data_IF_091490560622
#
_entry.id   IF_091490560622
#
_cell.length_a   1.000
_cell.length_b   1.000
_cell.length_c   1.000
_cell.angle_alpha   90.00
_cell.angle_beta   90.00
_cell.angle_gamma   90.00
#
_symmetry.space_group_name_H-M   'P 1'
#
loop_
_entity.id
_entity.type
_entity.pdbx_description
1 polymer ?
#
# COMPACT_ATOMS: atom_id res chain seq x y z
N UNK A 1 -12.25 22.86 0.46
CA UNK A 1 -12.87 21.61 0.22
C UNK A 1 -11.66 21.13 -0.82
N UNK A 2 -10.88 20.35 -0.25
CA UNK A 2 -9.71 19.18 -1.39
C UNK A 2 -10.56 18.52 -2.21
N UNK A 3 -10.69 19.03 -3.35
CA UNK A 3 -11.37 18.18 -4.63
C UNK A 3 -10.26 17.30 -5.02
N UNK A 4 -10.47 16.14 -5.28
CA UNK A 4 -9.60 15.54 -6.18
C UNK A 4 -10.05 15.86 -7.64
N UNK A 5 -8.76 14.66 -8.46
CA UNK A 5 -8.50 14.97 -9.63
C UNK A 5 -10.34 14.74 -10.79
N UNK A 6 -11.08 14.43 -9.97
CA UNK A 6 -12.27 13.89 -10.18
C UNK A 6 -13.60 14.36 -9.70
N UNK A 7 -13.18 15.82 -8.78
CA UNK A 7 -14.25 16.40 -8.40
C UNK A 7 -14.99 15.85 -7.37
N UNK A 8 -14.51 14.90 -6.95
CA UNK A 8 -15.12 13.75 -5.61
C UNK A 8 -14.14 14.50 -4.72
N UNK A 9 -14.98 15.30 -3.34
CA UNK A 9 -14.47 15.34 -1.84
C UNK A 9 -13.72 14.35 -0.86
N UNK A 10 -13.02 14.71 -0.13
CA UNK A 10 -12.32 13.66 0.85
C UNK A 10 -13.66 13.11 1.60
N UNK A 11 -14.23 14.00 1.85
CA UNK A 11 -15.81 13.63 2.47
C UNK A 11 -16.65 12.43 2.29
N UNK A 12 -16.39 12.39 0.68
CA UNK A 12 -17.44 11.96 -0.11
C UNK A 12 -16.85 10.84 0.17
N UNK A 13 -15.43 10.49 -0.27
CA UNK A 13 -15.26 9.34 -0.06
C UNK A 13 -14.99 8.22 1.13
N UNK A 14 -14.92 9.01 2.28
CA UNK A 14 -15.09 8.76 3.53
C UNK A 14 -16.63 8.19 3.63
N UNK A 15 -17.47 9.10 3.55
CA UNK A 15 -18.68 8.16 3.60
C UNK A 15 -18.71 6.93 3.18
N UNK A 16 -18.41 7.20 1.08
CA UNK A 16 -18.87 5.79 0.72
C UNK A 16 -18.02 4.47 1.58
N UNK A 17 -16.88 4.68 2.36
CA UNK A 17 -15.65 3.95 2.60
C UNK A 17 -16.62 3.17 3.76
N UNK A 18 -17.32 4.49 5.01
CA UNK A 18 -17.97 3.74 5.82
C UNK A 18 -18.96 3.23 5.74
N UNK A 19 -19.92 3.02 4.49
CA UNK A 19 -20.99 2.30 4.00
C UNK A 19 -20.13 1.14 3.53
N UNK A 20 -19.63 1.13 2.79
CA UNK A 20 -18.42 0.04 2.04
C UNK A 20 -18.73 -0.48 3.54
N UNK A 21 -17.51 -0.76 4.13
CA UNK A 21 -17.03 -0.98 5.38
C UNK A 21 -17.93 -1.96 6.55
N UNK A 22 -19.07 -1.03 6.22
CA UNK A 22 -20.31 -1.72 7.04
C UNK A 22 -21.41 -2.74 5.95
N UNK A 23 -21.21 -2.41 5.14
CA UNK A 23 -22.38 -3.23 4.11
C UNK A 23 -21.64 -4.69 3.55
N UNK A 24 -20.58 -4.94 3.45
CA UNK A 24 -19.23 -5.50 3.64
C UNK A 24 -18.67 -6.47 4.50
N UNK A 25 -19.51 -5.74 5.65
CA UNK A 25 -18.77 -6.73 6.92
C UNK A 25 -19.14 -8.43 6.87
N UNK A 26 -20.36 -8.91 6.57
CA UNK A 26 -20.23 -10.50 6.15
C UNK A 26 -20.21 -11.36 4.89
N UNK A 27 -19.76 -9.99 3.96
CA UNK A 27 -19.66 -10.79 2.64
C UNK A 27 -18.36 -11.76 2.04
N UNK A 28 -18.38 -12.74 1.40
CA UNK A 28 -17.44 -13.11 1.22
C UNK A 28 -16.37 -12.45 0.36
N UNK A 29 -14.79 -13.32 0.29
CA UNK A 29 -14.01 -12.42 -0.61
C UNK A 29 -14.53 -12.59 -1.91
N UNK A 30 -15.46 -12.93 -2.70
CA UNK A 30 -15.62 -13.36 -4.40
C UNK A 30 -16.52 -11.89 -4.19
N UNK A 31 -17.70 -12.14 -3.26
CA UNK A 31 -18.29 -10.59 -3.29
C UNK A 31 -17.55 -9.38 -3.21
N UNK A 32 -16.74 -9.12 -2.65
CA UNK A 32 -15.76 -7.88 -2.20
C UNK A 32 -15.23 -7.93 -3.38
N UNK A 33 -14.29 -8.32 -4.10
CA UNK A 33 -13.97 -8.57 -4.96
C UNK A 33 -14.78 -8.01 -6.25
N UNK A 34 -16.51 -8.50 -6.45
CA UNK A 34 -17.32 -8.09 -7.04
C UNK A 34 -17.45 -7.00 -6.96
N UNK A 35 -17.53 -6.20 -5.47
CA UNK A 35 -18.14 -4.90 -5.24
C UNK A 35 -17.00 -3.93 -5.47
N UNK A 36 -15.47 -4.17 -5.88
CA UNK A 36 -14.51 -3.90 -5.48
C UNK A 36 -14.77 -3.44 -7.63
N UNK A 37 -14.99 -4.64 -7.90
CA UNK A 37 -14.92 -4.12 -9.92
C UNK A 37 -16.11 -3.18 -9.92
N UNK A 38 -17.48 -3.42 -9.63
CA UNK A 38 -18.31 -2.38 -9.66
C UNK A 38 -17.89 -0.41 -9.21
N UNK A 39 -17.61 -0.44 -7.89
CA UNK A 39 -17.23 1.13 -7.87
C UNK A 39 -15.66 1.33 -7.91
N UNK A 40 -14.74 0.44 -8.74
CA UNK A 40 -13.37 1.07 -9.50
C UNK A 40 -13.82 1.63 -10.95
N UNK A 41 -15.24 0.90 -11.54
CA UNK A 41 -15.62 1.78 -12.61
C UNK A 41 -16.50 2.90 -12.47
N UNK A 42 -17.23 3.30 -11.02
CA UNK A 42 -17.61 4.78 -10.73
C UNK A 42 -16.00 5.09 -10.36
N UNK A 43 -15.65 4.99 -9.74
CA UNK A 43 -14.24 6.14 -9.59
C UNK A 43 -12.50 6.47 -10.20
N UNK A 44 -13.58 5.35 -11.01
CA UNK A 44 -12.39 5.14 -12.46
C UNK A 44 -10.96 4.67 -12.35
N UNK A 45 -11.11 3.67 -10.60
CA UNK A 45 -9.86 3.27 -10.10
C UNK A 45 -8.57 2.50 -11.24
N UNK A 46 -8.99 1.81 -12.01
CA UNK A 46 -8.42 1.42 -12.85
C UNK A 46 -7.46 2.07 -14.19
N UNK A 47 -8.69 2.97 -14.57
CA UNK A 47 -7.68 4.04 -15.71
C UNK A 47 -6.35 5.08 -14.81
N UNK A 48 -7.26 5.36 -13.23
CA UNK A 48 -5.75 6.12 -12.75
C UNK A 48 -4.82 5.39 -12.41
N UNK A 49 -4.77 4.00 -12.20
CA UNK A 49 -3.68 3.06 -12.17
C UNK A 49 -3.06 2.80 -13.25
N UNK A 50 -3.66 2.85 -14.59
CA UNK A 50 -2.80 2.76 -15.64
C UNK A 50 -2.25 3.86 -15.99
N UNK A 51 -3.06 5.33 -15.77
CA UNK A 51 -2.01 6.28 -15.92
C UNK A 51 -1.14 6.49 -15.60
N UNK A 52 -1.13 6.24 -13.48
CA UNK A 52 0.22 6.09 -12.71
C UNK A 52 0.84 4.75 -13.67
N UNK A 53 0.71 4.28 -13.88
CA UNK A 53 2.14 2.98 -14.58
C UNK A 53 2.25 3.42 -15.85
N UNK A 54 1.82 4.30 -16.49
CA UNK A 54 2.53 4.88 -17.95
C UNK A 54 3.64 6.19 -17.13
N UNK A 55 3.37 6.18 -16.08
CA UNK A 55 4.75 7.46 -15.73
C UNK A 55 5.87 6.81 -15.39
N UNK A 56 6.24 7.49 -15.95
CA UNK A 56 8.17 7.63 -16.08
C UNK A 56 8.88 7.77 -14.75
N UNK A 57 8.51 8.44 -13.95
CA UNK A 57 8.97 9.30 -12.62
C UNK A 57 7.90 9.03 -11.13
N UNK A 58 8.16 8.71 -10.46
CA UNK A 58 7.12 9.23 -8.85
C UNK A 58 6.67 10.40 -8.43
N UNK A 59 6.16 10.98 -7.92
CA UNK A 59 5.93 12.73 -7.63
C UNK A 59 5.83 13.45 -8.49
N UNK A 60 5.39 12.87 -10.03
CA UNK A 60 5.34 14.25 -10.72
C UNK A 60 3.93 14.35 -10.89
N UNK A 61 2.95 13.39 -11.15
CA UNK A 61 2.15 13.69 -10.83
C UNK A 61 0.77 13.29 -9.68
N UNK A 62 1.32 14.14 -8.73
CA UNK A 62 1.49 14.21 -7.20
C UNK A 62 -0.40 14.08 -7.32
N UNK A 63 -1.11 14.93 -7.82
CA UNK A 63 -2.65 14.71 -7.58
C UNK A 63 -3.03 13.49 -7.96
N UNK A 64 -2.89 13.18 -9.45
CA UNK A 64 -2.88 11.87 -9.54
C UNK A 64 -2.87 10.93 -8.39
N UNK A 65 -1.48 11.00 -8.10
CA UNK A 65 -1.21 9.85 -6.74
C UNK A 65 -1.95 9.75 -5.32
N UNK A 66 -2.59 11.34 -4.82
CA UNK A 66 -3.09 11.37 -4.28
C UNK A 66 -4.45 11.06 -4.50
N UNK A 67 -5.02 11.16 -5.10
CA UNK A 67 -6.66 10.64 -5.29
C UNK A 67 -6.57 9.52 -5.75
N UNK A 68 -5.79 8.09 -6.41
CA UNK A 68 -5.51 6.84 -6.03
C UNK A 68 -5.35 6.65 -4.77
N UNK A 69 -4.43 7.06 -3.89
CA UNK A 69 -4.06 7.12 -2.58
C UNK A 69 -5.69 7.30 -1.67
N UNK A 70 -6.39 7.82 -1.50
CA UNK A 70 -7.30 8.83 -0.93
C UNK A 70 -8.71 7.49 -1.70
N UNK A 71 -8.65 6.92 -2.74
CA UNK A 71 -10.03 6.23 -3.29
C UNK A 71 -9.18 5.13 -2.88
N UNK A 72 -8.52 4.51 -2.62
CA UNK A 72 -7.90 3.12 -2.12
C UNK A 72 -7.98 3.38 -0.62
N UNK A 73 -7.62 4.12 0.14
CA UNK A 73 -6.91 4.44 1.39
C UNK A 73 -8.54 4.82 2.23
N UNK A 74 -9.31 5.48 1.51
CA UNK A 74 -10.54 5.73 2.93
C UNK A 74 -11.46 4.95 2.55
N UNK A 75 -11.93 4.48 0.68
CA UNK A 75 -13.06 3.84 0.62
C UNK A 75 -12.87 2.51 0.93
N UNK A 76 -11.46 1.56 1.11
CA UNK A 76 -11.63 -0.15 1.02
C UNK A 76 -10.55 -0.22 2.28
N UNK A 77 -9.43 0.61 2.49
CA UNK A 77 -8.18 0.22 3.37
C UNK A 77 -8.95 0.10 4.46
N UNK A 78 -9.01 1.62 5.00
CA UNK A 78 -9.25 2.07 6.55
C UNK A 78 -10.69 2.10 6.94
N UNK A 79 -11.26 1.25 5.78
CA UNK A 79 -13.05 0.97 6.33
C UNK A 79 -13.51 -0.09 6.66
N UNK A 80 -12.28 -1.06 6.01
CA UNK A 80 -13.31 -2.59 5.70
C UNK A 80 -12.19 -3.00 7.39
N UNK A 81 -12.43 -3.82 8.37
CA UNK A 81 -12.19 -3.86 9.57
C UNK A 81 -11.55 -5.60 9.46
N UNK A 82 -11.81 -6.36 8.53
CA UNK A 82 -11.34 -7.63 8.51
C UNK A 82 -10.15 -8.04 7.39
N UNK A 83 -8.89 -8.47 8.01
CA UNK A 83 -7.61 -8.80 7.57
C UNK A 83 -8.02 -9.42 5.93
N UNK A 84 -8.41 -10.39 6.22
CA UNK A 84 -8.87 -11.22 4.82
C UNK A 84 -9.58 -10.13 3.94
N UNK A 85 -10.51 -9.49 4.02
CA UNK A 85 -11.24 -8.84 3.17
C UNK A 85 -9.88 -7.98 2.48
N UNK A 86 -9.24 -7.21 3.32
CA UNK A 86 -8.22 -6.04 3.25
C UNK A 86 -6.89 -6.97 2.07
N UNK A 87 -6.57 -8.36 2.63
CA UNK A 87 -5.73 -9.07 1.72
C UNK A 87 -6.52 -9.19 0.31
N UNK A 88 -7.70 -9.79 0.09
CA UNK A 88 -8.72 -10.00 -0.82
C UNK A 88 -8.13 -8.70 -2.01
N UNK A 89 -8.57 -7.61 -1.56
CA UNK A 89 -8.39 -6.52 -2.45
C UNK A 89 -7.07 -6.27 -3.17
N UNK A 90 -6.26 -6.53 -1.74
CA UNK A 90 -4.76 -6.28 -2.04
C UNK A 90 -4.58 -7.24 -2.98
N UNK A 91 -4.76 -7.99 -3.24
CA UNK A 91 -4.23 -9.22 -4.02
C UNK A 91 -5.19 -8.85 -5.32
N UNK A 92 -6.53 -8.51 -5.71
CA UNK A 92 -6.94 -7.86 -6.71
C UNK A 92 -6.41 -6.60 -7.57
N UNK A 93 -5.76 -5.56 -6.68
CA UNK A 93 -4.86 -4.46 -7.28
C UNK A 93 -3.69 -5.05 -7.37
N UNK A 94 -3.01 -5.77 -7.08
CA UNK A 94 -1.36 -6.36 -7.14
C UNK A 94 -1.21 -7.44 -7.97
N UNK A 95 -2.01 -8.35 -7.75
CA UNK A 95 -1.67 -9.89 -8.73
C UNK A 95 -1.20 -9.78 -10.54
N UNK A 96 -2.31 -8.71 -10.78
CA UNK A 96 -1.89 -8.54 -12.45
C UNK A 96 -1.08 -7.62 -12.87
N UNK A 97 0.09 -6.78 -11.90
CA UNK A 97 1.27 -6.17 -11.59
C UNK A 97 2.50 -6.68 -11.73
N UNK A 98 3.66 -6.34 -12.52
CA UNK A 98 4.75 -6.49 -12.69
C UNK A 98 5.37 -6.46 -11.30
N UNK A 99 6.25 -6.76 -10.92
CA UNK A 99 6.60 -7.01 -9.74
C UNK A 99 7.46 -4.92 -8.92
N UNK A 100 7.68 -4.57 -9.79
CA UNK A 100 8.05 -3.24 -9.61
C UNK A 100 7.22 -1.72 -9.23
N UNK A 101 5.80 -2.24 -10.28
CA UNK A 101 4.83 -1.66 -9.75
C UNK A 101 4.04 -1.90 -8.63
N UNK A 102 4.29 -3.17 -8.23
CA UNK A 102 3.36 -3.67 -6.78
C UNK A 102 4.26 -3.00 -5.99
N UNK A 103 5.71 -3.15 -5.65
CA UNK A 103 6.26 -2.26 -5.09
C UNK A 103 5.89 -0.81 -5.30
N UNK A 104 5.71 -0.40 -5.79
CA UNK A 104 5.20 1.17 -6.31
C UNK A 104 4.11 1.27 -5.69
N UNK A 105 2.80 0.31 -6.16
CA UNK A 105 1.35 0.74 -5.62
C UNK A 105 1.44 0.54 -3.72
N UNK A 106 2.34 -0.33 -3.33
CA UNK A 106 2.29 -0.43 -2.20
C UNK A 106 2.91 0.38 -1.25
N UNK A 107 4.01 1.27 -1.71
CA UNK A 107 4.68 2.27 -1.31
C UNK A 107 3.33 3.64 -1.58
N UNK A 108 2.81 4.00 -2.83
CA UNK A 108 2.05 4.90 -2.72
C UNK A 108 0.80 4.89 -1.65
N UNK A 109 0.08 3.58 -1.52
CA UNK A 109 -1.21 3.37 -0.45
C UNK A 109 -0.38 3.43 0.80
N UNK A 110 0.84 3.05 1.01
CA UNK A 110 0.63 3.14 2.58
C UNK A 110 1.89 3.48 2.88
N UNK A 111 2.41 4.02 2.20
CA UNK A 111 4.00 5.05 2.38
C UNK A 111 4.05 6.42 3.26
N UNK A 112 5.29 7.34 3.57
CA UNK A 112 5.14 8.22 4.33
C UNK A 112 4.36 9.23 3.10
N UNK A 113 3.78 10.18 3.93
CA UNK A 113 2.93 11.92 3.66
C UNK A 113 3.94 12.81 4.07
N UNK A 114 3.86 13.92 3.45
CA UNK A 114 4.68 14.77 3.94
C UNK A 114 4.17 16.28 3.58
N UNK A 115 3.23 17.34 3.63
CA UNK A 115 2.36 18.64 3.01
C UNK A 115 1.61 18.44 2.55
N UNK A 116 0.72 16.78 2.41
CA UNK A 116 -0.41 16.31 1.62
C UNK A 116 0.22 15.99 -0.07
N UNK A 117 1.70 15.43 0.28
CA UNK A 117 2.52 14.71 -1.06
C UNK A 117 2.79 13.44 -0.40
N UNK A 118 2.68 12.46 -1.34
CA UNK A 118 3.79 11.10 -1.15
C UNK A 118 5.24 11.65 -0.98
N UNK A 119 5.62 11.52 -0.21
CA UNK A 119 7.07 11.45 0.41
C UNK A 119 8.29 10.48 -0.13
N UNK A 120 8.22 10.25 -1.64
CA UNK A 120 8.65 8.93 -2.00
C UNK A 120 10.20 8.81 -1.88
N UNK A 121 10.91 10.05 -1.20
CA UNK A 121 12.24 9.92 -0.82
C UNK A 121 12.71 9.59 0.94
N UNK A 122 11.56 9.63 1.40
CA UNK A 122 11.51 9.67 3.24
C UNK A 122 12.85 8.92 3.48
N UNK A 123 13.00 7.86 2.84
CA UNK A 123 13.41 6.46 3.65
C UNK A 123 14.91 6.48 2.81
N UNK A 124 14.91 7.06 1.82
CA UNK A 124 16.68 7.58 0.85
C UNK A 124 16.96 8.65 1.31
N UNK A 125 16.65 9.53 2.21
CA UNK A 125 17.35 10.06 3.01
C UNK A 125 17.70 9.92 3.69
N UNK A 126 19.12 10.68 4.13
CA UNK A 126 19.62 10.85 5.35
C UNK A 126 19.06 11.79 7.19
N UNK A 127 19.08 10.73 7.64
CA UNK A 127 18.70 11.36 9.15
C UNK A 127 18.95 12.61 9.79
N UNK A 128 18.88 13.75 8.72
CA UNK A 128 19.57 15.02 9.05
C UNK A 128 20.06 15.61 10.20
N UNK A 129 19.30 14.49 11.46
CA UNK A 129 20.13 15.35 12.95
C UNK A 129 19.74 13.65 13.64
N UNK A 130 20.71 13.39 14.09
CA UNK A 130 20.61 12.23 14.79
C UNK A 130 19.94 12.23 16.42
N UNK A 131 18.90 13.21 16.47
CA UNK A 131 18.42 13.18 17.90
C UNK A 131 16.97 13.43 17.71
N UNK A 132 16.16 13.13 16.48
CA UNK A 132 15.03 13.20 15.80
C UNK A 132 14.62 12.12 16.20
N UNK A 133 13.64 11.42 17.07
CA UNK A 133 12.69 9.82 17.10
C UNK A 133 11.75 10.29 15.83
N UNK A 134 11.19 9.34 15.45
CA UNK A 134 10.34 9.11 14.18
C UNK A 134 9.41 9.87 14.27
N UNK A 135 8.86 10.71 13.48
CA UNK A 135 7.55 11.64 13.87
C UNK A 135 6.89 10.66 13.50
N UNK A 136 5.29 11.22 14.11
CA UNK A 136 4.17 10.39 14.13
C UNK A 136 3.75 9.43 12.66
N UNK A 137 4.05 10.46 11.51
CA UNK A 137 3.64 9.97 10.54
C UNK A 137 4.51 8.86 9.83
N UNK A 138 5.97 8.86 10.49
CA UNK A 138 6.95 8.12 9.69
C UNK A 138 7.10 6.60 10.42
N UNK A 139 5.71 6.87 11.66
CA UNK A 139 5.89 5.65 12.86
C UNK A 139 4.66 4.97 12.12
N UNK A 140 3.51 5.43 11.82
CA UNK A 140 2.66 5.58 11.07
C UNK A 140 2.62 4.95 9.43
N UNK A 141 3.30 5.40 8.72
CA UNK A 141 4.01 4.32 7.63
C UNK A 141 4.51 3.25 7.48
N UNK A 142 5.74 3.17 8.71
CA UNK A 142 5.90 1.57 9.28
C UNK A 142 5.15 0.43 9.40
N UNK A 143 4.17 1.10 10.29
CA UNK A 143 2.91 0.63 10.63
C UNK A 143 1.74 -0.13 9.66
N UNK A 144 1.51 1.07 8.61
CA UNK A 144 0.61 0.67 7.63
C UNK A 144 1.25 0.12 6.23
N UNK A 145 2.70 -0.51 6.39
CA UNK A 145 3.26 -0.75 5.46
C UNK A 145 3.83 -2.36 5.98
N UNK A 146 4.01 -2.31 7.09
CA UNK A 146 3.92 -3.71 7.49
C UNK A 146 2.78 -4.60 8.05
N UNK A 147 1.46 -3.56 8.02
CA UNK A 147 0.00 -4.58 7.97
C UNK A 147 -0.15 -4.56 6.36
N UNK A 148 0.40 -3.84 5.14
CA UNK A 148 0.15 -4.37 3.87
C UNK A 148 0.61 -6.01 3.41
N UNK A 149 2.07 -5.85 4.07
CA UNK A 149 2.83 -7.47 3.86
C UNK A 149 2.07 -8.52 5.26
N UNK A 150 1.30 -8.19 6.20
CA UNK A 150 0.88 -8.78 7.02
C UNK A 150 -0.60 -9.55 6.39
N UNK A 151 -1.37 -8.84 5.23
CA UNK A 151 -2.49 -9.00 4.58
C UNK A 151 -2.55 -9.73 3.61
N UNK A 152 -1.29 -10.26 3.06
CA UNK A 152 -0.93 -10.62 1.58
C UNK A 152 -1.02 -11.85 1.79
N UNK A 153 -1.35 -12.64 2.68
CA UNK A 153 -1.31 -14.25 2.51
C UNK A 153 -2.54 -14.17 3.60
N UNK A 154 -3.76 -13.73 4.13
CA UNK A 154 -4.75 -13.72 5.12
C UNK A 154 -6.00 -13.92 4.32
N UNK A 155 -5.93 -14.04 2.70
CA UNK A 155 -7.26 -14.26 2.45
C UNK A 155 -6.74 -15.32 0.88
N UNK A 156 -7.94 -16.45 1.23
CA UNK A 156 -7.79 -17.26 0.36
C UNK A 156 -7.31 -17.59 -0.77
N UNK A 157 -7.78 -16.10 -1.36
CA UNK A 157 -7.56 -15.91 -2.91
C UNK A 157 -5.82 -15.66 -2.89
N UNK A 158 -5.43 -14.97 -1.58
CA UNK A 158 -4.45 -14.50 -1.86
C UNK A 158 -3.64 -15.21 -1.44
N UNK A 159 -3.63 -16.83 -0.62
CA UNK A 159 -2.76 -17.92 -0.28
C UNK A 159 -1.99 -18.52 -1.23
N UNK A 160 -2.20 -18.80 -2.54
CA UNK A 160 -2.16 -19.15 -3.96
C UNK A 160 -0.85 -18.24 -4.73
N UNK A 161 -0.78 -16.86 -4.32
CA UNK A 161 0.01 -15.94 -5.02
C UNK A 161 1.10 -15.67 -4.02
N UNK A 162 0.81 -15.55 -2.97
CA UNK A 162 1.51 -14.91 -1.96
C UNK A 162 2.48 -15.63 -0.70
N UNK A 163 4.00 -16.38 -1.38
CA UNK A 163 4.67 -16.96 -0.40
C UNK A 163 5.48 -16.34 0.11
N UNK A 164 6.69 -17.21 1.15
CA UNK A 164 7.70 -16.49 1.53
C UNK A 164 8.90 -15.56 0.70
N UNK A 165 8.88 -16.62 -0.87
CA UNK A 165 9.92 -15.93 -1.74
C UNK A 165 9.45 -14.46 -2.24
N UNK A 166 7.72 -14.69 -3.07
CA UNK A 166 7.50 -13.68 -3.37
C UNK A 166 6.73 -12.41 -2.28
N UNK A 167 6.59 -12.45 -1.23
CA UNK A 167 6.48 -11.46 -0.42
C UNK A 167 7.75 -11.02 0.14
N UNK A 168 9.44 -11.57 0.01
CA UNK A 168 10.40 -11.15 -0.19
C UNK A 168 10.92 -10.27 -1.33
N UNK A 169 10.85 -10.93 -2.19
CA UNK A 169 10.57 -10.08 -3.62
C UNK A 169 9.97 -8.87 -3.97
N UNK A 170 9.13 -8.78 -3.54
CA UNK A 170 8.53 -7.52 -2.93
C UNK A 170 9.12 -6.37 -2.52
N UNK A 171 9.01 -6.81 -1.19
CA UNK A 171 9.86 -6.12 -0.37
C UNK A 171 11.60 -5.83 -0.66
N UNK A 172 12.12 -6.51 -1.65
CA UNK A 172 13.22 -6.40 -1.86
C UNK A 172 13.28 -5.23 -3.29
N UNK A 173 12.22 -5.43 -4.15
CA UNK A 173 11.82 -4.34 -4.71
C UNK A 173 11.06 -3.20 -4.37
N UNK A 174 10.27 -2.93 -3.63
CA UNK A 174 10.14 -1.74 -2.13
C UNK A 174 11.32 -0.89 -2.04
N UNK A 175 12.27 -2.00 -1.46
CA UNK A 175 13.32 -0.90 -0.70
C UNK A 175 14.66 -0.91 -1.84
N UNK A 176 14.44 -1.15 -3.16
CA UNK A 176 15.50 -0.77 -4.43
C UNK A 176 14.88 0.18 -4.90
N UNK A 177 13.35 0.97 -5.09
CA UNK A 177 12.59 1.80 -5.83
C UNK A 177 11.67 2.87 -4.95
N UNK A 178 11.62 4.00 -5.66
CA UNK A 178 12.31 5.03 -6.92
C UNK A 178 13.78 4.97 -6.34
N UNK A 179 14.09 4.69 -5.05
CA UNK A 179 15.01 5.21 -4.31
C UNK A 179 15.52 4.09 -3.55
N UNK A 180 17.04 3.40 -3.63
CA UNK A 180 17.35 2.49 -1.75
C UNK A 180 17.22 3.44 -0.70
N UNK A 181 16.41 2.38 0.10
CA UNK A 181 16.46 2.96 1.19
C UNK A 181 17.42 2.52 2.33
N UNK A 182 17.78 3.90 2.90
CA UNK A 182 19.34 3.13 4.29
C UNK A 182 18.70 2.08 4.60
N UNK A 183 20.04 1.17 5.52
CA UNK A 183 19.41 0.27 5.84
C UNK A 183 19.02 0.27 7.52
N UNK A 184 18.60 1.47 8.14
CA UNK A 184 18.18 1.73 9.71
C UNK A 184 17.03 1.85 9.21
N UNK A 185 16.31 2.17 7.84
CA UNK A 185 14.33 2.30 7.96
C UNK A 185 14.39 0.98 7.00
N UNK A 186 15.53 -0.11 6.49
CA UNK A 186 14.97 -1.15 6.37
C UNK A 186 14.85 -2.56 7.42
N UNK A 187 15.60 -2.24 8.32
CA UNK A 187 15.64 -2.65 9.48
C UNK A 187 14.34 -2.09 10.55
N UNK A 188 13.72 -0.99 10.55
CA UNK A 188 12.95 -0.49 11.19
C UNK A 188 11.53 -1.00 10.53
N UNK A 189 11.42 -0.86 9.47
CA UNK A 189 9.94 -1.91 8.51
C UNK A 189 10.53 -3.45 8.89
N UNK A 190 11.41 -3.66 9.19
CA UNK A 190 11.64 -5.18 9.01
C UNK A 190 11.21 -5.77 11.01
N UNK A 191 11.24 -4.93 11.95
CA UNK A 191 10.82 -4.92 13.05
C UNK A 191 9.38 -4.62 13.18
N UNK A 192 8.37 -3.93 12.25
CA UNK A 192 6.85 -3.71 12.45
C UNK A 192 6.65 -5.21 11.82
N UNK A 193 7.38 -5.78 10.52
CA UNK A 193 7.18 -6.79 9.81
C UNK A 193 6.73 -7.84 10.28
N UNK A 194 7.62 -7.61 12.09
CA UNK A 194 7.58 -8.98 12.47
C UNK A 194 8.18 -10.54 12.06
N UNK A 195 8.21 -11.08 12.89
CA UNK A 195 9.39 -12.66 12.92
C UNK A 195 9.87 -13.21 11.74
N UNK A 196 7.97 -13.56 11.36
CA UNK A 196 7.65 -14.35 9.73
C UNK A 196 8.59 -13.38 8.46
N UNK A 197 8.51 -12.54 8.32
CA UNK A 197 9.31 -11.95 7.25
C UNK A 197 10.59 -11.68 7.48
N UNK A 198 10.99 -10.72 9.22
CA UNK A 198 11.83 -11.10 9.32
C UNK A 198 13.29 -12.76 9.11
N UNK A 199 12.21 -13.24 9.49
CA UNK A 199 13.32 -14.66 9.43
C UNK A 199 13.68 -15.27 8.02
N UNK A 200 12.85 -14.89 6.93
CA UNK A 200 12.47 -15.26 5.87
C UNK A 200 13.56 -14.49 5.31
N UNK A 201 13.97 -13.13 6.06
CA UNK A 201 14.94 -12.61 5.27
C UNK A 201 16.52 -12.38 5.79
N UNK A 202 16.81 -13.16 6.78
CA UNK A 202 17.68 -13.75 7.39
C UNK A 202 17.87 -14.75 7.04
N UNK A 203 17.12 -16.05 6.54
CA UNK A 203 17.60 -17.07 5.94
C UNK A 203 17.89 -16.96 4.25
N UNK A 204 17.50 -15.93 3.75
CA UNK A 204 17.73 -15.51 2.59
C UNK A 204 19.53 -15.25 2.09
N UNK A 205 19.94 -14.35 3.83
CA UNK A 205 21.03 -13.69 3.36
C UNK A 205 22.25 -14.54 3.82
N UNK A 206 21.79 -15.36 4.80
CA UNK A 206 22.63 -16.94 4.86
C UNK A 206 22.77 -17.99 3.98
N UNK A 207 21.99 -18.00 3.00
CA UNK A 207 22.46 -18.79 1.60
C UNK A 207 23.04 -18.36 0.62
N UNK A 208 22.96 -16.55 0.59
CA UNK A 208 23.70 -16.04 -0.15
C UNK A 208 25.46 -16.06 0.10
#
# INVERSE_FOLDING_TARGET
MNLLDDGSSIEDLTHIGRFFGEATRHWSEREIAWAFSQLDSYLQLKKKIDRFYSCEHVGIESQLEHSIRFCFRLVYFDSIRLHAHRGCLLNVILYKQPIWFQARLIYLLFGPMSLNKIDWEKFSRDRSNFFTYPNVDEEQAYFDLSRAFSVLNRSAHAQKAWNSNSKLALLNELIAQPMSWKSEYVAELLFYCGRELLTNVLIAFAVS
#
